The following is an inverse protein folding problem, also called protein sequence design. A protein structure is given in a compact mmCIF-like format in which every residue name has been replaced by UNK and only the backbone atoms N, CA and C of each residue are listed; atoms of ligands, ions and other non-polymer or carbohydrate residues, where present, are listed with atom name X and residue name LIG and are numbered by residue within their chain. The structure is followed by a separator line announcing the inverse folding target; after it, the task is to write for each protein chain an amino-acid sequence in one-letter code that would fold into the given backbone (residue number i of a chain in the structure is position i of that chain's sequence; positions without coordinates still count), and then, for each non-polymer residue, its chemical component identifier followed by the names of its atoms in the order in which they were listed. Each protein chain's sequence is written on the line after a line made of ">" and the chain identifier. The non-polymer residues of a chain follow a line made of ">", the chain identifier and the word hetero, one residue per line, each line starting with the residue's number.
data_IF_337091864475
#
_entry.id   IF_337091864475
#
_cell.length_a   1.000
_cell.length_b   1.000
_cell.length_c   1.000
_cell.angle_alpha   90.00
_cell.angle_beta   90.00
_cell.angle_gamma   90.00
#
_symmetry.space_group_name_H-M   'P 1'
#
loop_
_entity.id
_entity.type
_entity.pdbx_description
1 polymer ?
#
# COMPACT_ATOMS: atom_id res chain seq x y z
N UNK A 1 -22.34 9.73 0.46
CA UNK A 1 -23.29 8.99 1.13
C UNK A 1 -23.06 7.69 1.49
N UNK A 2 -22.49 7.34 0.93
CA UNK A 2 -21.98 5.97 1.55
C UNK A 2 -21.19 5.65 2.54
N UNK A 3 -20.21 6.46 2.59
CA UNK A 3 -18.93 7.27 3.33
C UNK A 3 -19.12 7.70 4.84
N UNK A 4 -20.12 8.89 4.54
CA UNK A 4 -20.96 9.28 6.03
C UNK A 4 -21.71 8.60 6.72
N UNK A 5 -22.53 7.55 6.04
CA UNK A 5 -23.44 6.76 6.79
C UNK A 5 -22.61 5.86 7.43
N UNK A 6 -21.49 5.14 7.03
CA UNK A 6 -20.87 4.09 8.05
C UNK A 6 -19.87 4.67 8.68
N UNK A 7 -19.64 5.74 8.84
CA UNK A 7 -18.45 6.26 9.31
C UNK A 7 -17.22 6.26 9.00
N UNK A 8 -16.58 5.83 7.34
CA UNK A 8 -15.98 5.74 7.05
C UNK A 8 -14.71 6.34 7.13
N UNK A 9 -13.24 6.26 7.88
CA UNK A 9 -12.63 7.37 8.07
C UNK A 9 -11.84 6.62 6.88
N UNK A 10 -11.25 5.71 6.31
CA UNK A 10 -10.03 5.48 5.37
C UNK A 10 -10.85 4.80 4.42
N UNK A 11 -10.33 5.45 3.11
CA UNK A 11 -10.53 5.15 1.76
C UNK A 11 -9.05 4.87 0.81
N UNK A 12 -8.57 3.57 0.55
CA UNK A 12 -7.99 2.87 -0.61
C UNK A 12 -7.99 3.40 -1.99
N UNK A 13 -7.18 4.19 -2.29
CA UNK A 13 -7.44 4.05 -3.85
C UNK A 13 -6.18 3.71 -4.80
N UNK A 14 -7.00 2.82 -5.37
CA UNK A 14 -5.43 1.60 -6.39
C UNK A 14 -5.60 3.14 -7.64
N UNK A 15 -4.15 3.13 -7.75
CA UNK A 15 -3.69 4.04 -8.95
C UNK A 15 -2.37 2.88 -9.77
N UNK A 16 -3.24 1.99 -10.05
CA UNK A 16 -2.52 0.73 -10.29
C UNK A 16 -2.24 0.27 -11.92
N UNK A 17 -2.09 -0.61 -12.93
CA UNK A 17 -1.94 -0.76 -14.04
C UNK A 17 -2.59 -0.16 -15.35
N UNK A 18 -3.92 -0.41 -15.72
CA UNK A 18 -4.64 0.72 -16.40
C UNK A 18 -5.00 2.12 -15.83
N UNK A 19 -4.80 2.30 -14.77
CA UNK A 19 -5.40 3.52 -13.56
C UNK A 19 -3.69 3.91 -13.40
N UNK A 20 -2.97 3.44 -13.52
CA UNK A 20 -1.20 4.28 -13.02
C UNK A 20 -1.07 5.67 -13.69
N UNK A 21 -0.37 6.74 -13.25
CA UNK A 21 -0.45 8.04 -13.24
C UNK A 21 1.12 8.05 -13.31
N UNK A 22 1.99 7.64 -13.56
CA UNK A 22 3.30 7.84 -13.73
C UNK A 22 3.80 8.98 -14.77
N UNK A 23 2.91 9.13 -15.96
CA UNK A 23 2.90 9.76 -16.66
C UNK A 23 2.40 11.14 -16.01
N UNK A 24 3.29 12.76 -16.06
CA UNK A 24 2.87 13.79 -15.35
C UNK A 24 2.20 14.18 -16.28
N UNK A 25 1.55 14.12 -17.08
CA UNK A 25 0.17 14.53 -17.51
C UNK A 25 -1.10 13.93 -16.93
N UNK A 26 -1.18 12.73 -16.76
CA UNK A 26 -2.14 11.93 -16.56
C UNK A 26 -2.00 12.07 -14.83
N UNK A 27 -1.02 12.01 -14.16
CA UNK A 27 -1.00 12.52 -12.69
C UNK A 27 -1.81 14.22 -12.73
N UNK A 28 -1.15 14.91 -13.82
CA UNK A 28 -1.92 16.61 -13.39
C UNK A 28 -3.47 16.27 -13.38
N UNK A 29 -3.77 15.66 -14.37
CA UNK A 29 -4.93 15.53 -14.75
C UNK A 29 -5.90 14.84 -13.37
N UNK A 30 -5.31 13.60 -12.89
CA UNK A 30 -5.79 13.15 -11.57
C UNK A 30 -5.78 13.96 -10.45
N UNK A 31 -4.95 14.83 -10.27
CA UNK A 31 -4.46 15.61 -9.28
C UNK A 31 -6.39 16.88 -9.30
N UNK A 32 -6.21 17.41 -10.52
CA UNK A 32 -7.37 18.25 -10.67
C UNK A 32 -8.69 17.84 -10.45
N UNK A 33 -8.82 16.65 -10.65
CA UNK A 33 -10.27 16.19 -10.76
C UNK A 33 -10.26 15.60 -9.14
N UNK A 34 -9.25 15.37 -8.39
CA UNK A 34 -9.18 14.53 -7.50
C UNK A 34 -9.38 15.62 -6.70
N UNK A 35 -8.65 16.90 -6.64
CA UNK A 35 -8.51 17.55 -5.39
C UNK A 35 -9.83 18.11 -4.35
N UNK A 36 -10.70 18.55 -5.60
CA UNK A 36 -12.29 18.76 -4.79
C UNK A 36 -12.71 18.15 -3.94
N UNK A 37 -12.73 16.77 -4.32
CA UNK A 37 -13.07 15.86 -3.25
C UNK A 37 -12.20 15.73 -1.88
N UNK A 38 -11.00 15.92 -1.89
CA UNK A 38 -9.82 16.19 -0.77
C UNK A 38 -10.94 17.02 0.61
N UNK A 39 -10.90 18.07 -0.53
CA UNK A 39 -11.22 19.28 0.23
C UNK A 39 -12.81 19.38 0.72
N UNK A 40 -13.54 18.26 -0.01
CA UNK A 40 -15.04 18.31 0.57
C UNK A 40 -14.93 17.22 1.58
N UNK A 41 -14.22 16.51 1.09
CA UNK A 41 -14.70 15.49 2.55
C UNK A 41 -13.02 15.51 3.75
N UNK A 42 -13.17 16.67 4.57
CA UNK A 42 -11.91 16.64 5.24
C UNK A 42 -11.84 16.01 6.43
N UNK A 43 -12.57 14.90 6.61
CA UNK A 43 -12.71 13.71 7.63
C UNK A 43 -12.23 12.67 7.32
N UNK A 44 -12.19 12.30 6.02
CA UNK A 44 -11.46 11.29 5.28
C UNK A 44 -10.05 11.06 5.27
N UNK A 45 -9.57 10.30 5.09
CA UNK A 45 -8.24 9.97 5.16
C UNK A 45 -8.35 9.18 3.73
N UNK A 46 -7.81 10.01 2.57
CA UNK A 46 -7.81 9.28 1.37
C UNK A 46 -6.15 8.44 1.40
N UNK A 47 -6.10 7.49 0.84
CA UNK A 47 -4.80 6.23 0.90
C UNK A 47 -4.63 6.04 -0.49
N UNK A 48 -3.57 6.55 -1.23
CA UNK A 48 -3.33 6.16 -2.30
C UNK A 48 -1.91 5.03 -2.69
N UNK A 49 -2.76 3.80 -2.77
CA UNK A 49 -2.16 2.95 -3.51
C UNK A 49 -1.50 3.19 -4.91
N UNK A 50 -0.13 2.91 -5.15
CA UNK A 50 0.55 3.59 -6.75
C UNK A 50 1.69 2.88 -6.85
N UNK A 51 2.34 2.05 -7.99
CA UNK A 51 3.06 1.60 -8.29
C UNK A 51 3.94 3.18 -9.10
N UNK A 52 5.03 3.95 -8.00
CA UNK A 52 4.94 5.24 -8.30
C UNK A 52 6.66 5.22 -7.96
N UNK A 53 7.56 5.95 -8.22
CA UNK A 53 8.73 6.45 -7.17
C UNK A 53 8.03 7.36 -5.87
N UNK A 54 8.74 7.50 -4.92
CA UNK A 54 8.21 7.80 -4.06
C UNK A 54 8.29 9.99 -4.13
N UNK A 55 8.84 10.11 -4.90
CA UNK A 55 8.96 11.13 -5.52
C UNK A 55 7.66 11.83 -6.46
N UNK A 56 7.21 11.02 -6.94
CA UNK A 56 6.27 11.45 -7.87
C UNK A 56 4.77 11.25 -6.83
N UNK A 57 4.77 10.10 -6.02
CA UNK A 57 3.87 9.86 -5.20
C UNK A 57 3.79 11.35 -3.97
N UNK A 58 4.50 11.82 -3.54
CA UNK A 58 4.86 13.38 -3.25
C UNK A 58 3.98 14.00 -3.80
N UNK A 59 4.04 14.38 -5.28
CA UNK A 59 3.62 15.54 -5.82
C UNK A 59 1.55 15.60 -5.76
N UNK A 60 1.15 13.86 -5.27
CA UNK A 60 0.13 13.48 -4.97
C UNK A 60 -0.53 13.77 -3.26
N UNK A 61 0.32 13.30 -3.02
CA UNK A 61 -0.20 13.50 -1.58
C UNK A 61 -0.09 14.61 -1.07
N UNK A 62 1.26 15.50 -1.49
CA UNK A 62 1.27 16.70 -0.95
C UNK A 62 0.15 17.94 -0.99
N UNK A 63 -0.84 17.99 -1.86
CA UNK A 63 -1.53 18.63 -2.42
C UNK A 63 -2.70 18.70 -1.37
N UNK A 64 -2.83 17.84 -0.21
CA UNK A 64 -3.73 18.04 1.03
C UNK A 64 -3.46 17.19 2.10
N UNK A 65 -4.04 17.56 3.42
CA UNK A 65 -3.37 17.14 4.48
C UNK A 65 -4.13 15.38 4.72
N UNK A 66 -5.38 15.53 4.10
CA UNK A 66 -6.15 14.01 4.30
C UNK A 66 -5.35 13.32 3.11
N UNK A 67 -4.55 13.33 2.40
CA UNK A 67 -4.01 12.22 1.87
C UNK A 67 -2.91 11.59 2.12
N UNK A 68 -2.47 10.39 2.11
CA UNK A 68 -1.79 9.45 2.61
C UNK A 68 -1.25 7.96 1.60
N UNK A 69 -0.77 7.76 2.02
CA UNK A 69 -0.47 6.08 1.00
C UNK A 69 -0.64 5.06 1.71
N UNK A 70 -1.42 4.17 1.19
CA UNK A 70 -1.14 3.02 1.07
C UNK A 70 0.10 2.14 0.80
N UNK A 71 0.67 1.39 1.34
CA UNK A 71 2.46 0.65 0.99
C UNK A 71 2.04 -0.92 0.96
N UNK A 72 1.99 -0.88 -0.37
CA UNK A 72 1.80 -2.62 -0.83
C UNK A 72 3.66 -2.94 -0.85
N UNK A 73 3.91 -4.07 -0.41
CA UNK A 73 4.94 -4.43 -0.16
C UNK A 73 5.31 -5.58 -1.64
N UNK A 74 4.33 -6.13 -1.93
CA UNK A 74 4.61 -6.66 -3.27
C UNK A 74 4.54 -6.15 -4.57
N UNK A 75 3.81 -5.07 -4.10
CA UNK A 75 4.09 -3.68 -5.68
C UNK A 75 4.83 -3.37 -5.88
N UNK A 76 5.87 -2.85 -4.33
CA UNK A 76 6.92 -1.76 -4.39
C UNK A 76 8.36 -3.06 -4.86
N UNK A 77 7.90 -4.31 -4.27
CA UNK A 77 9.13 -5.23 -5.35
C UNK A 77 9.01 -5.44 -6.71
N UNK A 78 8.03 -5.73 -7.19
CA UNK A 78 7.84 -6.01 -8.34
C UNK A 78 7.98 -4.98 -9.41
N UNK A 79 7.84 -3.26 -8.50
CA UNK A 79 8.15 -2.58 -9.33
C UNK A 79 9.84 -1.98 -9.50
N UNK A 80 10.32 -2.83 -8.65
CA UNK A 80 11.76 -2.62 -8.03
C UNK A 80 12.14 -1.58 -7.62
N UNK A 81 11.44 -1.10 -7.10
CA UNK A 81 11.85 0.39 -6.24
C UNK A 81 12.23 -0.57 -4.61
N UNK A 82 13.37 0.56 -4.03
CA UNK A 82 14.26 0.16 -2.69
C UNK A 82 13.06 0.52 -1.80
N UNK A 83 13.10 -0.71 -0.76
CA UNK A 83 11.88 -0.46 0.20
C UNK A 83 12.74 0.76 1.24
N UNK A 84 13.66 0.69 1.73
CA UNK A 84 14.00 1.63 2.91
C UNK A 84 14.32 3.14 2.24
N UNK A 85 14.26 3.28 1.48
CA UNK A 85 14.14 4.67 0.75
C UNK A 85 13.01 5.41 0.85
N UNK A 86 11.90 4.16 -0.16
CA UNK A 86 10.79 4.50 -0.11
C UNK A 86 10.07 4.84 1.22
N UNK A 87 9.94 4.13 2.52
CA UNK A 87 9.46 4.13 3.43
C UNK A 87 9.89 5.19 4.31
N UNK A 88 11.41 5.23 4.36
CA UNK A 88 12.01 6.57 4.87
C UNK A 88 11.39 7.89 4.60
N UNK A 89 11.42 7.85 3.38
CA UNK A 89 10.66 8.95 2.34
C UNK A 89 9.45 8.90 2.84
N UNK A 90 8.43 8.65 2.46
CA UNK A 90 7.13 8.31 2.98
C UNK A 90 6.67 9.07 4.35
N UNK A 91 7.28 8.33 5.25
CA UNK A 91 7.46 8.07 6.53
C UNK A 91 5.88 8.25 7.41
N UNK A 92 5.88 9.42 8.01
CA UNK A 92 4.30 9.46 8.35
C UNK A 92 3.09 9.59 7.46
N UNK A 93 3.50 9.39 6.15
CA UNK A 93 2.56 9.56 5.46
C UNK A 93 2.00 8.29 4.75
N UNK A 94 2.72 6.90 5.19
CA UNK A 94 2.01 5.56 5.49
C UNK A 94 1.06 5.71 6.45
N UNK A 95 -0.16 5.41 6.29
CA UNK A 95 -1.05 4.86 7.14
C UNK A 95 -1.79 3.79 6.89
N UNK A 96 -1.51 2.87 5.91
CA UNK A 96 -1.69 1.24 5.54
C UNK A 96 -0.71 0.60 5.02
N UNK A 97 -0.54 -0.81 5.27
CA UNK A 97 0.19 -1.40 4.57
C UNK A 97 -0.49 -2.64 4.25
N UNK A 98 -0.18 -3.05 2.80
CA UNK A 98 -0.46 -4.05 2.60
C UNK A 98 0.23 -5.36 2.24
N UNK A 99 0.09 -5.88 3.06
CA UNK A 99 0.94 -7.50 3.07
C UNK A 99 1.08 -8.26 1.82
N UNK A 100 2.11 -8.42 0.78
CA UNK A 100 1.69 -9.38 -0.10
C UNK A 100 3.12 -9.71 -0.91
N UNK A 101 3.22 -11.28 -0.82
CA UNK A 101 4.35 -11.30 -1.49
C UNK A 101 4.01 -11.67 -2.85
N UNK A 102 5.34 -11.33 -4.19
CA UNK A 102 5.38 -11.35 -5.22
C UNK A 102 6.77 -11.98 -6.03
N UNK A 103 6.96 -13.09 -7.18
CA UNK A 103 7.90 -13.29 -7.96
C UNK A 103 7.73 -12.31 -8.68
N UNK A 104 8.85 -11.47 -9.12
CA UNK A 104 8.93 -10.63 -10.38
C UNK A 104 9.37 -11.23 -11.78
N UNK A 105 9.23 -12.62 -11.91
CA UNK A 105 9.49 -13.02 -12.99
C UNK A 105 9.26 -14.76 -13.08
N UNK A 106 8.22 -15.20 -13.60
CA UNK A 106 7.45 -14.43 -13.90
C UNK A 106 6.09 -13.44 -12.50
N UNK A 107 5.77 -12.59 -13.15
CA UNK A 107 4.90 -11.76 -12.49
C UNK A 107 4.17 -12.40 -11.98
N UNK A 108 4.01 -13.02 -10.36
CA UNK A 108 3.08 -14.02 -9.74
C UNK A 108 2.67 -13.35 -8.38
N UNK A 109 1.56 -13.37 -7.42
CA UNK A 109 1.18 -13.11 -6.32
C UNK A 109 1.01 -14.63 -5.44
N UNK A 110 2.12 -14.62 -4.59
CA UNK A 110 2.45 -15.84 -4.17
C UNK A 110 2.61 -15.96 -2.48
N UNK A 111 2.30 -17.26 -2.06
CA UNK A 111 2.25 -17.20 -0.33
C UNK A 111 3.22 -16.66 0.29
N UNK A 112 3.26 -15.91 1.27
CA UNK A 112 4.51 -14.94 2.01
C UNK A 112 5.20 -15.80 2.09
N UNK A 113 6.58 -15.13 2.11
CA UNK A 113 8.22 -15.83 1.86
C UNK A 113 8.15 -16.99 0.90
N UNK A 114 7.39 -17.15 0.09
CA UNK A 114 7.80 -18.01 -1.22
C UNK A 114 8.22 -16.93 -2.47
N UNK A 115 7.98 -15.35 -2.44
CA UNK A 115 8.27 -14.59 -3.84
C UNK A 115 9.58 -13.94 -3.31
N UNK A 116 9.73 -12.46 -4.03
CA UNK A 116 10.93 -11.77 -3.85
C UNK A 116 10.86 -10.80 -2.89
N UNK A 117 9.85 -10.80 -1.62
CA UNK A 117 9.56 -9.23 -0.76
C UNK A 117 10.01 -9.93 0.36
N UNK A 118 11.56 -8.86 0.45
CA UNK A 118 12.08 -8.71 2.04
C UNK A 118 10.94 -8.02 3.18
N UNK A 119 10.18 -9.22 3.81
CA UNK A 119 9.48 -8.79 4.59
C UNK A 119 10.64 -8.55 6.22
N UNK A 120 11.38 -9.22 6.53
CA UNK A 120 12.63 -8.30 7.60
C UNK A 120 12.89 -7.18 7.18
N UNK A 121 13.64 -6.79 6.46
CA UNK A 121 13.73 -5.35 6.17
C UNK A 121 12.95 -4.23 6.03
N UNK A 122 11.70 -4.86 5.44
CA UNK A 122 10.68 -4.03 5.31
C UNK A 122 10.50 -3.47 6.45
N UNK A 123 9.88 -4.55 7.49
CA UNK A 123 9.65 -4.53 9.28
C UNK A 123 10.01 -3.73 9.46
N UNK A 124 11.68 -4.02 9.67
CA UNK A 124 12.69 -3.10 10.24
C UNK A 124 12.61 -1.68 10.42
N UNK A 125 12.58 -1.16 8.66
CA UNK A 125 12.04 -0.11 7.87
C UNK A 125 10.66 0.65 8.54
N UNK A 126 9.75 -0.41 8.59
CA UNK A 126 8.34 -0.08 8.95
C UNK A 126 8.68 0.55 11.03
N UNK A 127 9.32 -0.34 11.66
CA UNK A 127 9.95 0.07 13.27
C UNK A 127 10.76 1.02 13.06
N UNK A 128 11.27 1.63 12.41
CA UNK A 128 12.52 2.94 12.78
C UNK A 128 11.62 3.86 12.17
N UNK A 129 10.60 4.23 11.64
CA UNK A 129 9.35 5.24 11.41
C UNK A 129 8.29 5.41 12.54
N UNK A 130 8.92 4.29 13.42
CA UNK A 130 7.69 3.72 14.31
C UNK A 130 6.66 3.96 13.58
N UNK A 131 5.95 3.23 12.81
CA UNK A 131 5.23 2.63 12.41
C UNK A 131 3.84 2.10 12.64
N UNK A 132 2.89 2.45 12.76
CA UNK A 132 1.37 2.13 13.80
C UNK A 132 0.17 1.79 13.43
N UNK A 133 0.31 1.59 12.39
CA UNK A 133 -1.07 2.01 11.15
C UNK A 133 -1.49 0.23 11.76
N UNK A 134 -2.49 0.26 10.23
CA UNK A 134 -3.16 -1.29 9.94
C UNK A 134 -2.36 -2.36 9.07
N UNK A 135 -2.16 -2.84 9.29
CA UNK A 135 -0.95 -4.38 8.12
C UNK A 135 -2.61 -4.91 7.90
N UNK A 136 -2.78 -5.56 6.37
CA UNK A 136 -3.80 -5.98 5.66
C UNK A 136 -2.92 -7.33 4.88
N UNK A 137 -3.44 -8.27 5.02
CA UNK A 137 -3.07 -9.37 4.51
C UNK A 137 -4.03 -8.75 2.91
N UNK A 138 -3.42 -9.49 2.00
CA UNK A 138 -3.62 -9.24 0.40
C UNK A 138 -2.27 -10.35 0.05
N UNK A 139 -2.84 -11.40 0.00
CA UNK A 139 -2.19 -12.65 -0.17
C UNK A 139 -2.65 -13.45 -1.86
N UNK A 140 -2.19 -14.77 -2.05
CA UNK A 140 -2.42 -15.58 -3.06
C UNK A 140 -3.87 -16.26 -2.59
N UNK A 141 -4.33 -16.48 -3.64
CA UNK A 141 -5.47 -17.40 -3.12
C UNK A 141 -5.05 -18.85 -3.62
N UNK A 142 -5.26 -19.69 -2.32
CA UNK A 142 -5.31 -21.35 -2.41
C UNK A 142 -6.40 -21.36 -2.99
N UNK A 143 -6.24 -22.85 -3.23
CA UNK A 143 -7.68 -23.86 -3.15
C UNK A 143 -8.49 -23.40 -2.99
N UNK A 144 -10.21 -23.46 -3.44
CA UNK A 144 -11.22 -22.96 -3.06
C UNK A 144 -11.62 -23.86 -1.91
N UNK A 145 -12.60 -23.15 -1.17
CA UNK A 145 -12.88 -23.49 0.32
C UNK A 145 -11.73 -23.93 1.01
N UNK A 146 -10.27 -23.24 1.22
CA UNK A 146 -8.91 -23.08 2.24
C UNK A 146 -8.64 -21.82 2.95
N UNK A 147 -10.05 -21.19 2.13
CA UNK A 147 -9.54 -19.45 2.25
C UNK A 147 -8.92 -19.18 4.21
N UNK A 148 -10.00 -19.45 4.43
CA UNK A 148 -9.88 -19.35 6.42
C UNK A 148 -8.71 -19.64 6.86
N UNK A 149 -8.17 -21.21 6.80
CA UNK A 149 -7.13 -22.07 6.86
C UNK A 149 -5.60 -21.20 6.31
N UNK A 150 -5.68 -20.96 5.13
CA UNK A 150 -4.87 -20.05 4.33
C UNK A 150 -4.70 -19.04 5.09
N UNK A 151 -5.96 -17.67 5.08
CA UNK A 151 -5.57 -16.80 5.72
C UNK A 151 -5.10 -17.26 7.27
N UNK A 152 -5.35 -17.48 8.24
CA UNK A 152 -4.32 -18.21 9.43
C UNK A 152 -2.95 -18.58 9.44
N UNK A 153 -2.51 -19.45 8.32
CA UNK A 153 -1.44 -19.74 8.45
C UNK A 153 -0.38 -18.36 7.82
N UNK A 154 -1.36 -17.66 6.57
CA UNK A 154 -0.07 -16.49 6.16
C UNK A 154 -0.24 -15.72 7.47
N UNK A 155 -1.21 -15.02 7.81
CA UNK A 155 -1.06 -14.54 9.46
C UNK A 155 0.12 -14.81 10.50
N UNK A 156 -0.19 -16.13 10.52
CA UNK A 156 0.90 -16.94 11.38
C UNK A 156 2.58 -16.71 11.15
N UNK A 157 2.47 -16.69 9.89
CA UNK A 157 3.84 -16.81 8.94
C UNK A 157 4.32 -14.88 9.25
N UNK A 158 3.84 -14.11 9.05
CA UNK A 158 3.90 -12.78 8.95
C UNK A 158 4.13 -12.23 10.29
N UNK A 159 3.49 -12.82 11.14
CA UNK A 159 3.71 -12.27 12.62
C UNK A 159 4.53 -13.09 13.47
N UNK A 160 5.12 -14.11 12.88
CA UNK A 160 6.86 -14.79 13.38
C UNK A 160 7.70 -13.92 13.02
N UNK A 161 7.61 -13.33 11.55
CA UNK A 161 8.76 -12.55 10.96
C UNK A 161 8.90 -11.39 11.69
N UNK A 162 8.03 -10.52 11.62
CA UNK A 162 7.34 -9.35 12.89
C UNK A 162 8.12 -9.34 14.10
N UNK A 163 8.17 -10.65 14.84
CA UNK A 163 8.43 -10.71 16.10
C UNK A 163 10.21 -10.96 16.32
N UNK A 164 10.68 -11.33 14.87
CA UNK A 164 12.23 -11.72 14.84
C UNK A 164 12.66 -10.35 14.81
#
# INVERSE_FOLDING_TARGET
>A
RVVEFNSIKNITIPLLENSNVDNEKIRNKFIKVFYPYTEKYKNINFLIEAELHQEKLLEIIDINDNLFVTYDTGNITSYGLNHTEYISTLNTKIKQVHIKDRIINPLETVEPTKGDTDFKLIFKCLKQINYNGLYTLQTARMKDGEEVDTIKRHKKIIEEIYND
#
